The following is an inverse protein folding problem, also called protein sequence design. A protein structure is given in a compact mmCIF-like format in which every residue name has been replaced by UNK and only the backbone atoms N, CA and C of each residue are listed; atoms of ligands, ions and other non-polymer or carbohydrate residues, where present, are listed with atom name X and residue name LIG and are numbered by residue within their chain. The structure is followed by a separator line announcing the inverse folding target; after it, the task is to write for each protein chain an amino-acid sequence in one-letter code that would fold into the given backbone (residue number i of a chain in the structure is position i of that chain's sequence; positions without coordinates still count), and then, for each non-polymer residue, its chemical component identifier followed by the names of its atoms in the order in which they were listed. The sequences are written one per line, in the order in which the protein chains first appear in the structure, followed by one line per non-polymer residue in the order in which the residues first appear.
data_IF_495839798807
#
_entry.id   IF_495839798807
#
_cell.length_a   1.000
_cell.length_b   1.000
_cell.length_c   1.000
_cell.angle_alpha   90.00
_cell.angle_beta   90.00
_cell.angle_gamma   90.00
#
_symmetry.space_group_name_H-M   'P 1'
#
loop_
_entity.id
_entity.type
_entity.pdbx_description
1 polymer ?
#
# COMPACT_ATOMS: atom_id res chain seq x y z
N UNK A 1 -7.78 -26.42 -12.45
CA UNK A 1 -7.47 -26.88 -11.27
C UNK A 1 -7.66 -25.94 -9.84
N UNK A 2 -8.88 -26.15 -9.38
CA UNK A 2 -8.85 -25.36 -7.69
C UNK A 2 -7.22 -25.23 -7.19
N UNK A 3 -6.62 -23.96 -6.73
CA UNK A 3 -5.80 -23.84 -6.06
C UNK A 3 -5.81 -24.40 -4.78
N UNK A 4 -4.78 -25.34 -4.86
CA UNK A 4 -4.93 -26.12 -4.12
C UNK A 4 -3.51 -25.23 -3.18
N UNK A 5 -3.79 -25.46 -1.74
CA UNK A 5 -2.94 -25.01 -0.44
C UNK A 5 -3.72 -24.29 0.66
N UNK A 6 -2.78 -23.22 1.53
CA UNK A 6 -3.79 -22.30 2.51
C UNK A 6 -4.38 -21.57 2.12
N UNK A 7 -5.69 -21.33 2.87
CA UNK A 7 -6.26 -19.89 2.82
C UNK A 7 -5.70 -18.52 1.82
N UNK A 8 -4.12 -18.41 2.24
CA UNK A 8 -3.44 -17.35 1.93
C UNK A 8 -3.17 -17.94 0.48
N UNK A 9 -2.65 -18.60 0.31
CA UNK A 9 -2.57 -19.30 -1.59
C UNK A 9 -3.57 -19.49 -2.20
N UNK A 10 -4.56 -19.45 -1.60
CA UNK A 10 -5.98 -19.66 -2.37
C UNK A 10 -6.30 -18.72 -2.78
N UNK A 11 -6.28 -17.84 -1.98
CA UNK A 11 -6.45 -16.06 -2.32
C UNK A 11 -6.23 -15.17 -2.97
N UNK A 12 -4.58 -15.74 -2.59
CA UNK A 12 -3.09 -15.10 -3.31
C UNK A 12 -3.39 -15.68 -5.29
N UNK A 13 -3.70 -17.02 -4.84
CA UNK A 13 -4.15 -17.39 -6.58
C UNK A 13 -5.59 -16.80 -6.87
N UNK A 14 -6.53 -16.67 -6.25
CA UNK A 14 -7.67 -15.67 -6.91
C UNK A 14 -7.62 -14.26 -7.34
N UNK A 15 -6.53 -13.61 -6.66
CA UNK A 15 -6.33 -12.39 -6.73
C UNK A 15 -5.87 -12.30 -8.04
N UNK A 16 -4.59 -13.27 -8.25
CA UNK A 16 -4.13 -13.43 -9.30
C UNK A 16 -5.00 -13.56 -10.64
N UNK A 17 -6.16 -14.35 -10.79
CA UNK A 17 -7.02 -15.07 -11.75
C UNK A 17 -7.90 -13.59 -11.85
N UNK A 18 -8.40 -12.42 -10.78
CA UNK A 18 -9.46 -11.48 -11.00
C UNK A 18 -8.06 -10.36 -11.53
N UNK A 19 -7.38 -9.86 -11.39
CA UNK A 19 -6.26 -9.07 -11.79
C UNK A 19 -5.81 -9.54 -13.65
N UNK A 20 -5.52 -10.54 -13.98
CA UNK A 20 -5.59 -11.43 -15.43
C UNK A 20 -6.87 -10.53 -15.79
N UNK A 21 -7.88 -11.13 -15.82
CA UNK A 21 -9.08 -10.83 -15.96
C UNK A 21 -9.62 -9.39 -16.21
N UNK A 22 -9.13 -8.38 -15.31
CA UNK A 22 -9.42 -7.22 -15.12
C UNK A 22 -8.66 -6.44 -16.13
N UNK A 23 -6.91 -7.44 -16.22
CA UNK A 23 -6.18 -6.51 -17.29
C UNK A 23 -7.15 -6.88 -18.80
N UNK A 24 -7.31 -8.52 -18.93
CA UNK A 24 -7.77 -8.86 -20.01
C UNK A 24 -8.90 -7.90 -20.61
N UNK A 25 -9.52 -7.47 -19.75
CA UNK A 25 -10.90 -6.48 -20.20
C UNK A 25 -10.78 -4.99 -20.55
N UNK A 26 -9.44 -4.53 -20.41
CA UNK A 26 -9.00 -3.61 -21.16
C UNK A 26 -8.81 -2.59 -19.85
N UNK A 27 -8.79 -3.09 -18.12
CA UNK A 27 -8.19 -2.75 -17.04
C UNK A 27 -6.87 -1.52 -16.94
N UNK A 28 -6.94 -0.61 -16.60
CA UNK A 28 -5.79 0.05 -16.23
C UNK A 28 -4.67 -0.58 -15.17
N UNK A 29 -3.17 -0.86 -16.00
CA UNK A 29 -2.52 -1.40 -15.20
C UNK A 29 -2.40 -0.59 -14.24
N UNK A 30 -1.87 0.60 -14.30
CA UNK A 30 -1.31 2.00 -13.73
C UNK A 30 -2.12 2.09 -12.30
N UNK A 31 -3.42 2.24 -12.34
CA UNK A 31 -4.15 2.68 -11.21
C UNK A 31 -4.31 1.76 -10.29
N UNK A 32 -4.15 0.13 -10.83
CA UNK A 32 -4.05 -0.83 -10.28
C UNK A 32 -3.04 -1.06 -9.38
N UNK A 33 -1.46 -0.48 -9.15
CA UNK A 33 -0.32 -0.68 -8.99
C UNK A 33 -0.63 0.63 -7.59
N UNK A 34 -1.19 1.17 -8.07
CA UNK A 34 -1.32 2.43 -6.42
C UNK A 34 -1.91 1.53 -5.46
N UNK A 35 -3.32 0.96 -5.99
CA UNK A 35 -4.13 0.32 -4.49
C UNK A 35 -3.02 -1.06 -4.15
N UNK A 36 -2.31 -1.71 -4.85
CA UNK A 36 -1.58 -2.65 -4.21
C UNK A 36 -0.70 -2.35 -3.68
N UNK A 37 0.11 -1.13 -3.63
CA UNK A 37 1.25 -0.50 -3.17
C UNK A 37 0.48 -0.67 -1.65
N UNK A 38 -0.05 -0.04 -1.69
CA UNK A 38 -1.15 0.53 -0.37
C UNK A 38 -1.48 -0.52 0.75
N UNK A 39 -1.16 -1.74 0.02
CA UNK A 39 -1.85 -3.05 1.14
C UNK A 39 -0.31 -3.17 2.22
N UNK A 40 -0.85 -3.18 2.99
CA UNK A 40 0.47 -3.67 4.07
C UNK A 40 0.09 -4.67 4.92
N UNK A 41 1.05 -5.47 4.93
CA UNK A 41 0.20 -7.36 5.82
C UNK A 41 1.45 -7.35 7.19
N UNK A 42 0.96 -8.17 8.16
CA UNK A 42 1.64 -8.35 9.19
C UNK A 42 2.96 -8.81 9.09
N UNK A 43 3.15 -9.91 8.28
CA UNK A 43 4.59 -10.09 7.89
C UNK A 43 5.15 -9.63 6.92
N UNK A 44 6.24 -8.42 6.95
CA UNK A 44 6.80 -7.74 6.01
C UNK A 44 8.21 -8.53 5.85
N UNK A 45 8.93 -8.69 4.13
CA UNK A 45 10.10 -9.49 4.40
C UNK A 45 11.37 -8.49 3.70
N UNK A 46 12.21 -9.25 3.81
CA UNK A 46 13.45 -7.99 2.95
C UNK A 46 13.68 -6.74 4.20
N UNK A 47 14.86 -6.05 3.83
CA UNK A 47 15.23 -4.78 4.26
C UNK A 47 15.06 -3.91 3.34
N UNK A 48 15.19 -2.47 3.87
CA UNK A 48 15.42 -1.07 2.94
C UNK A 48 14.41 -1.15 2.05
N UNK A 49 15.19 -0.36 1.28
CA UNK A 49 13.97 -0.36 -0.22
C UNK A 49 13.44 -1.11 -1.05
N UNK A 50 13.80 -2.62 -0.71
CA UNK A 50 13.61 -3.55 -1.28
C UNK A 50 12.47 -4.45 -0.37
N UNK A 51 12.04 -3.65 0.47
CA UNK A 51 10.92 -4.99 1.52
C UNK A 51 9.64 -4.27 1.08
N UNK A 52 9.41 -6.14 0.53
CA UNK A 52 8.42 -6.42 0.45
C UNK A 52 7.00 -6.14 1.90
N UNK A 53 6.38 -5.70 1.66
CA UNK A 53 5.08 -5.35 2.81
C UNK A 53 4.22 -6.42 3.40
N UNK A 54 3.57 -7.00 1.66
CA UNK A 54 2.62 -8.11 1.63
C UNK A 54 2.63 -8.61 0.57
N UNK A 55 1.65 -9.65 0.32
CA UNK A 55 1.53 -10.52 -1.09
C UNK A 55 1.17 -9.79 -1.92
N UNK A 56 0.44 -8.69 -1.72
CA UNK A 56 -0.30 -7.08 -2.76
C UNK A 56 1.04 -6.27 -2.90
N UNK A 57 1.58 -5.87 -2.24
CA UNK A 57 2.69 -5.00 -2.42
C UNK A 57 3.83 -5.81 -3.10
N UNK A 58 4.12 -6.88 -3.14
CA UNK A 58 4.97 -7.98 -4.05
C UNK A 58 4.24 -7.90 -5.53
N UNK A 59 3.08 -8.31 -5.53
CA UNK A 59 2.52 -8.24 -6.97
C UNK A 59 2.73 -6.69 -7.65
N UNK A 60 2.45 -5.65 -7.01
CA UNK A 60 2.59 -4.21 -7.31
C UNK A 60 4.02 -3.98 -7.86
N UNK A 61 5.04 -4.45 -6.92
CA UNK A 61 6.61 -4.57 -7.30
C UNK A 61 6.78 -5.16 -8.54
N UNK A 62 6.66 -6.41 -8.75
CA UNK A 62 6.23 -7.55 -9.83
C UNK A 62 5.89 -6.66 -11.23
N UNK A 63 4.78 -6.39 -11.22
CA UNK A 63 3.61 -5.57 -12.32
C UNK A 63 4.55 -3.93 -12.53
N UNK A 64 4.90 -3.43 -11.67
CA UNK A 64 5.53 -2.10 -11.99
C UNK A 64 6.83 -2.30 -12.97
N UNK A 65 8.25 -3.39 -12.18
CA UNK A 65 9.11 -4.00 -13.17
C UNK A 65 8.86 -4.63 -14.10
N UNK A 66 7.36 -5.27 -14.77
CA UNK A 66 6.85 -5.47 -16.04
C UNK A 66 6.48 -4.53 -16.46
N UNK A 67 5.96 -3.32 -16.28
CA UNK A 67 5.61 -2.38 -16.77
C UNK A 67 6.78 -1.45 -17.56
N UNK A 68 7.67 -1.91 -16.43
CA UNK A 68 9.05 -0.41 -17.04
C UNK A 68 9.60 -1.32 -18.08
N UNK A 69 9.26 -2.93 -18.41
CA UNK A 69 10.26 -3.53 -19.18
C UNK A 69 9.83 -3.25 -20.45
N UNK A 70 8.22 -3.65 -20.58
CA UNK A 70 7.62 -3.20 -21.61
C UNK A 70 7.39 -1.85 -22.20
N UNK A 71 7.87 -0.93 -21.80
CA UNK A 71 7.82 0.48 -22.00
C UNK A 71 6.37 1.08 -22.08
N UNK A 72 5.52 0.88 -20.76
CA UNK A 72 4.50 1.21 -21.01
C UNK A 72 4.27 2.33 -19.97
N UNK A 73 5.53 2.15 -18.95
CA UNK A 73 5.88 3.39 -18.36
C UNK A 73 7.52 3.40 -17.90
N UNK A 74 7.64 5.21 -18.32
CA UNK A 74 9.05 5.57 -18.02
C UNK A 74 9.46 5.54 -16.69
N UNK A 75 9.05 6.07 -15.93
CA UNK A 75 9.55 6.13 -14.82
C UNK A 75 8.29 6.04 -13.70
N UNK A 76 8.41 5.81 -12.55
CA UNK A 76 7.67 5.75 -11.37
C UNK A 76 7.00 6.70 -11.16
N UNK A 77 7.25 7.97 -11.59
CA UNK A 77 6.49 9.00 -11.73
C UNK A 77 5.23 9.18 -12.46
N UNK A 78 5.57 7.97 -13.48
CA UNK A 78 4.27 7.90 -13.92
C UNK A 78 2.90 7.22 -13.38
N UNK A 79 3.78 6.48 -12.24
CA UNK A 79 2.33 5.48 -11.48
C UNK A 79 1.96 6.56 -10.58
N UNK A 80 2.33 8.10 -9.84
CA UNK A 80 2.15 8.96 -9.12
C UNK A 80 1.40 9.91 -10.23
N UNK A 81 1.00 9.47 -11.14
CA UNK A 81 0.39 10.87 -12.07
C UNK A 81 0.17 12.12 -11.16
N UNK A 82 0.24 13.06 -11.42
CA UNK A 82 -0.13 14.37 -11.33
C UNK A 82 -1.20 14.50 -10.28
N UNK A 83 -2.06 13.91 -9.69
CA UNK A 83 -2.64 14.42 -7.86
C UNK A 83 -1.48 14.29 -7.05
N UNK A 84 -0.79 15.20 -6.59
CA UNK A 84 -0.59 16.08 -5.89
C UNK A 84 -2.12 16.25 -5.53
N UNK A 85 -2.69 15.06 -5.26
CA UNK A 85 -4.42 15.45 -4.55
C UNK A 85 -4.31 16.25 -2.95
N UNK A 86 -4.55 17.25 -2.89
CA UNK A 86 -4.54 17.71 -1.64
C UNK A 86 -5.00 16.86 -0.28
N UNK A 87 -5.12 15.63 -0.43
CA UNK A 87 -5.18 14.12 0.37
C UNK A 87 -4.33 14.18 1.76
N UNK A 88 -3.16 14.68 1.07
CA UNK A 88 -1.93 15.04 1.43
C UNK A 88 -1.74 15.68 3.10
N UNK A 89 -2.25 17.26 2.42
CA UNK A 89 -2.55 17.63 3.86
C UNK A 89 -4.18 17.56 4.74
N UNK A 90 -4.65 16.79 4.26
CA UNK A 90 -5.91 15.86 5.35
C UNK A 90 -5.47 15.00 6.16
N UNK A 91 -4.56 13.76 5.63
CA UNK A 91 -4.16 12.61 6.64
C UNK A 91 -3.03 12.21 7.65
N UNK A 92 -2.59 13.71 7.61
CA UNK A 92 -1.54 13.86 8.41
C UNK A 92 -2.23 13.80 10.22
N UNK A 93 -3.59 13.51 10.44
CA UNK A 93 -4.83 13.97 11.66
C UNK A 93 -5.10 12.98 11.77
N UNK A 94 -4.80 11.30 11.75
CA UNK A 94 -5.22 10.23 11.66
C UNK A 94 -4.78 9.27 12.23
N UNK A 95 -3.57 9.30 11.83
CA UNK A 95 -2.73 7.98 12.54
C UNK A 95 -1.30 8.61 13.39
N UNK A 96 -0.98 7.85 14.27
CA UNK A 96 0.26 8.29 14.84
C UNK A 96 1.41 7.63 13.85
N UNK A 97 2.62 8.69 14.27
CA UNK A 97 3.27 8.91 13.44
C UNK A 97 4.68 7.85 13.64
N UNK A 98 4.40 7.35 14.80
CA UNK A 98 5.19 5.77 15.49
C UNK A 98 5.02 4.47 15.66
N UNK A 99 3.40 4.35 15.68
CA UNK A 99 3.01 3.19 14.82
C UNK A 99 2.06 2.72 14.41
N UNK A 100 1.38 4.33 13.36
CA UNK A 100 0.92 4.05 12.41
C UNK A 100 -1.14 3.85 12.85
N UNK A 101 -0.91 3.46 13.84
CA UNK A 101 -2.08 3.24 15.44
C UNK A 101 -3.71 4.59 14.70
N UNK A 102 -4.69 3.67 14.51
CA UNK A 102 -6.13 5.40 14.31
C UNK A 102 -6.47 5.20 15.45
N UNK A 103 -5.68 5.01 16.34
CA UNK A 103 -6.43 5.39 18.15
C UNK A 103 -5.86 6.12 18.28
N UNK A 104 -5.67 7.01 18.04
CA UNK A 104 -5.64 8.93 18.15
C UNK A 104 -6.21 9.41 18.79
N UNK A 105 -5.84 10.76 19.96
CA UNK A 105 -6.54 11.87 20.48
C UNK A 105 -6.02 12.81 20.27
N UNK A 106 -6.53 14.43 20.21
CA UNK A 106 -5.97 15.34 20.41
C UNK A 106 -6.28 15.93 21.56
N UNK A 107 -5.71 16.36 22.55
CA UNK A 107 -5.45 16.61 23.97
C UNK A 107 -5.11 17.75 24.29
N UNK A 108 -5.94 18.83 24.97
CA UNK A 108 -5.63 20.01 25.16
C UNK A 108 -4.55 20.12 25.44
N UNK A 109 -3.95 21.33 24.87
CA UNK A 109 -2.10 21.43 25.21
C UNK A 109 -0.78 20.69 24.59
N UNK A 110 -1.95 20.00 23.59
CA UNK A 110 -0.43 19.11 22.76
C UNK A 110 -0.43 19.44 21.38
N UNK A 111 0.80 19.71 21.23
CA UNK A 111 1.53 20.39 19.41
C UNK A 111 0.99 19.35 18.35
N UNK A 112 0.69 18.38 19.10
CA UNK A 112 0.67 16.85 17.98
C UNK A 112 -0.37 15.88 18.18
N UNK A 113 -1.05 14.93 17.38
CA UNK A 113 -1.71 13.58 18.34
C UNK A 113 -1.25 12.50 19.39
N UNK A 114 -2.01 12.56 20.10
CA UNK A 114 -1.38 11.36 21.40
C UNK A 114 -1.98 9.97 20.97
N UNK A 115 -0.82 9.05 20.72
CA UNK A 115 -1.63 7.56 20.63
C UNK A 115 -1.76 6.52 21.86
N UNK A 116 -2.81 6.18 22.45
CA UNK A 116 -3.44 5.45 23.01
C UNK A 116 -2.21 3.82 23.17
N UNK A 117 -1.98 3.82 22.27
CA UNK A 117 -1.97 2.21 21.64
C UNK A 117 -0.22 1.77 22.20
N UNK A 118 0.46 3.11 21.98
CA UNK A 118 2.19 2.92 21.85
C UNK A 118 2.65 4.04 22.54
N UNK A 119 2.12 4.53 23.69
CA UNK A 119 2.25 6.01 24.50
C UNK A 119 3.00 7.39 23.41
N UNK A 120 2.78 7.17 22.00
CA UNK A 120 3.38 8.38 22.17
C UNK A 120 2.34 9.82 21.99
N UNK A 121 3.44 11.04 22.57
CA UNK A 121 2.45 12.03 22.56
C UNK A 121 3.99 13.64 22.31
N UNK A 122 2.86 14.25 21.56
CA UNK A 122 4.03 15.65 21.47
C UNK A 122 3.11 16.88 22.59
N UNK A 123 2.72 16.15 23.55
CA UNK A 123 2.28 17.23 24.41
C UNK A 123 3.51 18.35 25.47
N UNK A 124 3.40 19.29 25.56
CA UNK A 124 4.70 19.88 25.92
C UNK A 124 4.67 20.07 27.58
#
# INVERSE_FOLDING_TARGET
MPPLGTEISGLTSLIGILLSKYLEEGGDPVKIIKHLNSVKGDRPVGLGENRVNSVAHGIAIALRSHLKRTGVIASDQDISGAEKLELWEVSRTQYCPKCYSSNVSYESGCSGPTCHDCGHSECS
#
